data_IF_786756537548
#
_entry.id   IF_786756537548
#
_cell.length_a   1.000
_cell.length_b   1.000
_cell.length_c   1.000
_cell.angle_alpha   90.00
_cell.angle_beta   90.00
_cell.angle_gamma   90.00
#
_symmetry.space_group_name_H-M   'P 1'
#
loop_
_entity.id
_entity.type
_entity.pdbx_description
1 polymer ?
#
# COMPACT_ATOMS: atom_id res chain seq x y z
N UNK A 1 -8.16 -16.20 -39.67
CA UNK A 1 -8.94 -17.52 -39.05
C UNK A 1 -7.44 -17.84 -38.05
N UNK A 2 -7.25 -16.82 -36.80
CA UNK A 2 -6.74 -17.23 -35.42
C UNK A 2 -7.01 -16.19 -34.34
N UNK A 3 -8.48 -16.20 -34.48
CA UNK A 3 -8.73 -14.41 -33.61
C UNK A 3 -8.15 -15.04 -32.18
N UNK A 4 -8.54 -16.16 -31.97
CA UNK A 4 -8.46 -16.22 -30.23
C UNK A 4 -6.60 -16.89 -29.73
N UNK A 5 -6.31 -17.06 -30.78
CA UNK A 5 -4.61 -17.08 -30.81
C UNK A 5 -3.90 -15.94 -30.33
N UNK A 6 -4.42 -14.64 -31.70
CA UNK A 6 -4.00 -13.34 -31.09
C UNK A 6 -4.70 -12.77 -30.42
N UNK A 7 -5.81 -12.89 -29.63
CA UNK A 7 -6.25 -12.44 -28.34
C UNK A 7 -4.75 -13.04 -27.02
N UNK A 8 -4.94 -14.39 -27.43
CA UNK A 8 -3.60 -14.83 -25.87
C UNK A 8 -2.52 -14.08 -25.99
N UNK A 9 -2.07 -13.92 -27.44
CA UNK A 9 -0.66 -13.12 -27.78
C UNK A 9 -0.94 -11.36 -27.31
N UNK A 10 -2.18 -10.98 -27.46
CA UNK A 10 -1.94 -9.65 -27.32
C UNK A 10 -2.16 -8.85 -26.09
N UNK A 11 -3.17 -10.60 -25.26
CA UNK A 11 -3.03 -9.95 -23.75
C UNK A 11 -2.27 -10.32 -23.18
N UNK A 12 -0.75 -11.72 -23.89
CA UNK A 12 0.15 -11.95 -22.89
C UNK A 12 -0.60 -13.36 -21.94
N UNK A 13 -1.28 -13.63 -22.40
CA UNK A 13 -1.83 -14.83 -21.47
C UNK A 13 -1.65 -15.57 -22.10
N UNK A 14 -1.18 -16.89 -21.50
CA UNK A 14 -1.25 -18.62 -21.77
C UNK A 14 -2.24 -19.17 -22.15
N UNK A 15 -2.92 -19.86 -23.14
CA UNK A 15 -3.80 -20.55 -23.69
C UNK A 15 -4.41 -21.69 -22.99
N UNK A 16 -2.70 -21.64 -21.76
CA UNK A 16 -3.28 -22.99 -20.76
C UNK A 16 -3.39 -22.34 -19.34
N UNK A 17 -3.51 -21.19 -19.22
CA UNK A 17 -3.82 -20.78 -18.26
C UNK A 17 -5.30 -20.58 -17.45
N UNK A 18 -5.86 -20.87 -16.54
CA UNK A 18 -6.97 -21.18 -15.70
C UNK A 18 -7.04 -19.84 -15.45
N UNK A 19 -8.00 -18.56 -15.86
CA UNK A 19 -8.39 -17.53 -15.35
C UNK A 19 -9.53 -17.98 -14.33
N UNK A 20 -9.97 -19.09 -14.20
CA UNK A 20 -11.06 -19.17 -13.03
C UNK A 20 -12.05 -19.03 -13.78
N UNK A 21 -13.48 -19.09 -13.27
CA UNK A 21 -14.99 -18.54 -13.98
C UNK A 21 -15.41 -16.95 -14.21
N UNK A 22 -14.68 -16.21 -13.16
CA UNK A 22 -15.11 -15.03 -13.28
C UNK A 22 -13.27 -14.17 -13.13
N UNK A 23 -13.72 -12.72 -13.26
CA UNK A 23 -12.09 -12.22 -13.49
C UNK A 23 -12.05 -12.08 -11.92
N UNK A 24 -12.77 -11.78 -10.70
CA UNK A 24 -12.60 -12.11 -9.38
C UNK A 24 -11.97 -13.05 -8.46
N UNK A 25 -11.51 -14.19 -9.60
CA UNK A 25 -10.65 -15.14 -8.74
C UNK A 25 -9.49 -15.25 -9.10
N UNK A 26 -9.24 -14.48 -10.41
CA UNK A 26 -7.78 -13.77 -10.67
C UNK A 26 -7.52 -12.78 -10.18
N UNK A 27 -8.42 -11.67 -9.89
CA UNK A 27 -7.97 -10.72 -8.79
C UNK A 27 -7.63 -11.49 -6.96
N UNK A 28 -8.08 -12.39 -7.05
CA UNK A 28 -7.78 -13.03 -5.33
C UNK A 28 -6.55 -13.78 -5.48
N UNK A 29 -6.50 -14.13 -6.70
CA UNK A 29 -4.95 -15.39 -6.74
C UNK A 29 -3.96 -14.04 -6.66
N UNK A 30 -3.71 -12.62 -7.44
CA UNK A 30 -2.61 -12.28 -7.74
C UNK A 30 -2.89 -11.17 -6.27
N UNK A 31 -3.90 -10.62 -5.92
CA UNK A 31 -3.72 -10.32 -4.37
C UNK A 31 -2.92 -11.18 -3.30
N UNK A 32 -2.87 -12.43 -3.37
CA UNK A 32 -2.63 -13.44 -2.24
C UNK A 32 -1.09 -13.37 -2.64
N UNK A 33 -0.79 -13.58 -4.35
CA UNK A 33 0.56 -13.70 -4.40
C UNK A 33 1.54 -12.30 -4.46
N UNK A 34 0.37 -11.05 -4.85
CA UNK A 34 1.35 -9.62 -4.21
C UNK A 34 1.73 -9.56 -2.61
N UNK A 35 0.72 -10.06 -2.03
CA UNK A 35 0.65 -10.05 -0.49
C UNK A 35 1.97 -11.13 0.08
N UNK A 36 2.15 -11.99 -0.46
CA UNK A 36 3.65 -13.24 -0.27
C UNK A 36 5.15 -12.87 -0.79
N UNK A 37 4.77 -11.64 -1.98
CA UNK A 37 6.20 -11.44 -2.12
C UNK A 37 6.57 -9.91 -1.50
N UNK A 38 5.51 -9.11 -1.04
CA UNK A 38 5.66 -7.95 0.40
C UNK A 38 6.31 -8.56 1.17
N UNK A 39 5.83 -9.90 1.99
CA UNK A 39 6.01 -10.44 3.34
C UNK A 39 7.93 -11.00 2.94
N UNK A 40 8.01 -11.43 1.58
CA UNK A 40 9.51 -12.31 1.59
C UNK A 40 10.45 -10.88 1.42
N UNK A 41 9.84 -9.70 0.74
CA UNK A 41 10.52 -8.46 0.81
C UNK A 41 10.82 -8.21 2.08
N UNK A 42 9.92 -7.86 2.83
CA UNK A 42 10.26 -7.48 4.15
C UNK A 42 11.11 -8.18 5.12
N UNK A 43 10.35 -9.23 4.27
CA UNK A 43 11.56 -10.19 5.57
C UNK A 43 13.13 -10.32 4.91
N UNK A 44 13.51 -10.51 3.80
CA UNK A 44 15.11 -9.70 3.55
C UNK A 44 15.59 -8.48 3.71
N UNK A 45 14.68 -7.52 4.05
CA UNK A 45 14.68 -6.24 4.63
C UNK A 45 15.06 -6.16 5.81
N UNK A 46 14.55 -6.88 6.92
CA UNK A 46 14.59 -7.25 8.08
C UNK A 46 15.50 -7.89 8.48
N UNK A 47 16.02 -8.98 7.88
CA UNK A 47 17.21 -10.35 8.45
C UNK A 47 18.34 -10.05 7.34
N UNK A 48 18.34 -9.52 6.67
CA UNK A 48 19.47 -9.19 5.66
C UNK A 48 19.95 -7.61 5.45
N UNK A 49 19.00 -6.76 5.22
CA UNK A 49 19.97 -5.67 4.78
C UNK A 49 20.01 -4.68 5.35
N UNK A 50 18.90 -4.46 6.40
CA UNK A 50 19.06 -3.90 7.95
C UNK A 50 19.98 -3.71 8.61
N UNK A 51 20.12 -5.18 9.03
CA UNK A 51 21.53 -5.63 9.94
C UNK A 51 22.79 -5.16 9.58
N UNK A 52 23.09 -5.47 8.22
CA UNK A 52 23.89 -5.27 7.32
C UNK A 52 24.57 -3.78 7.48
N UNK A 53 23.42 -3.14 6.61
CA UNK A 53 23.37 -1.49 6.91
C UNK A 53 23.83 -0.43 8.57
N UNK A 54 23.15 -1.43 9.17
CA UNK A 54 23.61 -1.06 10.72
C UNK A 54 25.20 -1.63 10.74
N UNK A 55 25.84 -2.50 10.54
CA UNK A 55 27.02 -3.03 11.00
C UNK A 55 27.56 -2.07 9.95
N UNK A 56 27.58 -2.03 8.78
CA UNK A 56 28.53 -0.47 8.18
C UNK A 56 28.36 0.46 8.47
N UNK A 57 27.25 0.93 9.10
CA UNK A 57 26.96 2.63 9.98
C UNK A 57 27.73 2.19 11.51
N UNK A 58 27.95 1.21 11.99
CA UNK A 58 28.99 1.22 13.04
C UNK A 58 30.58 0.64 12.91
N UNK A 59 30.74 0.44 11.59
CA UNK A 59 32.21 0.34 11.13
C UNK A 59 32.39 1.95 10.89
N UNK A 60 31.56 2.54 10.55
CA UNK A 60 32.08 4.02 10.05
C UNK A 60 31.98 5.00 11.03
N UNK A 61 31.55 4.82 12.07
CA UNK A 61 31.26 5.74 13.06
C UNK A 61 30.20 6.72 11.94
N UNK A 62 29.28 6.08 11.32
CA UNK A 62 28.61 7.57 10.99
C UNK A 62 27.09 6.77 11.70
N UNK A 63 26.98 8.43 12.51
CA UNK A 63 25.58 8.41 13.25
C UNK A 63 24.47 8.17 11.94
N UNK A 64 23.20 7.49 12.56
CA UNK A 64 21.86 7.20 11.76
C UNK A 64 21.92 8.28 11.91
N UNK A 65 21.53 8.80 10.44
CA UNK A 65 20.62 10.34 9.87
C UNK A 65 19.38 10.46 11.02
N UNK A 66 19.56 11.35 11.64
CA UNK A 66 19.09 12.10 12.77
C UNK A 66 17.72 12.11 12.18
N UNK A 67 16.55 11.05 12.46
CA UNK A 67 15.80 11.21 11.67
C UNK A 67 14.83 12.76 12.18
N UNK A 68 14.76 13.28 10.89
CA UNK A 68 14.42 15.26 11.36
C UNK A 68 12.88 15.03 11.79
N UNK A 69 12.99 15.74 13.27
CA UNK A 69 11.23 15.43 13.53
C UNK A 69 10.49 15.72 12.35
N UNK A 70 9.18 15.46 11.85
CA UNK A 70 8.55 16.31 10.57
C UNK A 70 7.90 16.59 11.60
N UNK A 71 8.29 17.79 10.74
CA UNK A 71 7.01 19.46 11.26
C UNK A 71 6.06 19.30 10.84
N UNK A 72 5.23 18.74 11.57
CA UNK A 72 3.58 18.81 11.23
C UNK A 72 3.25 20.31 11.55
N UNK A 73 2.16 20.61 10.74
CA UNK A 73 1.68 21.95 11.08
C UNK A 73 0.37 21.47 12.11
N UNK A 74 0.13 21.71 13.15
CA UNK A 74 -1.25 21.65 13.72
C UNK A 74 -2.24 22.38 13.20
N UNK A 75 -3.13 21.69 12.73
CA UNK A 75 -4.13 22.21 11.98
C UNK A 75 -5.02 22.55 13.39
N UNK A 76 -5.09 23.90 14.26
CA UNK A 76 -6.34 24.13 15.05
C UNK A 76 -7.40 23.40 14.09
N UNK A 77 -8.59 22.36 14.38
CA UNK A 77 -9.55 22.43 14.77
C UNK A 77 -10.26 23.44 15.25
N UNK A 78 -10.27 24.66 14.75
CA UNK A 78 -11.27 25.42 15.00
C UNK A 78 -12.99 24.42 15.15
N UNK A 79 -13.16 24.35 16.22
CA UNK A 79 -14.51 23.85 16.16
C UNK A 79 -15.68 24.74 15.57
N UNK A 80 -15.76 24.81 14.90
CA UNK A 80 -16.94 25.37 13.83
C UNK A 80 -18.28 25.19 14.92
N UNK A 81 -17.97 26.72 15.66
CA UNK A 81 -19.29 25.87 15.98
C UNK A 81 -20.38 26.52 15.38
N UNK A 82 -21.28 25.95 14.97
CA UNK A 82 -23.04 26.05 13.66
C UNK A 82 -23.05 27.16 14.28
N UNK A 83 -22.94 28.53 13.83
CA UNK A 83 -23.09 30.01 13.58
C UNK A 83 -25.07 29.93 13.38
N UNK A 84 -25.68 29.16 13.50
CA UNK A 84 -27.25 29.08 13.61
C UNK A 84 -27.65 27.89 14.27
N UNK A 85 -28.15 28.50 15.50
CA UNK A 85 -29.13 27.27 16.09
C UNK A 85 -30.45 28.13 16.33
N UNK A 86 -31.01 26.55 16.03
CA UNK A 86 -32.54 26.53 15.69
C UNK A 86 -33.57 27.17 17.04
N UNK A 87 -34.12 28.13 16.41
CA UNK A 87 -34.65 28.65 17.67
C UNK A 87 -36.32 27.29 18.46
N UNK A 88 -35.93 27.24 19.62
CA UNK A 88 -36.88 26.25 20.07
C UNK A 88 -37.94 27.25 20.73
N UNK A 89 -39.14 27.18 19.82
CA UNK A 89 -40.26 27.66 19.98
C UNK A 89 -40.82 27.38 21.84
N UNK A 90 -41.37 28.26 21.88
CA UNK A 90 -41.97 27.98 23.60
C UNK A 90 -42.86 27.17 23.87
N UNK A 91 -43.68 27.50 22.26
CA UNK A 91 -44.93 26.35 22.42
C UNK A 91 -45.59 25.28 21.75
N UNK A 92 -44.60 24.22 21.88
CA UNK A 92 -44.71 22.92 22.13
C UNK A 92 -44.24 21.82 22.82
#
# INVERSE_FOLDING_TARGET
>A
MATILDFFLYNEISPKQILGPTGRTLEQVFKKRISAIIAILRDMEKNQTKPTLAMIHSLFEMEEPTKRPLILEKKEIEEVQPKFHERKNPNQ
#
